data_IF_449915724080
#
_entry.id   IF_449915724080
#
_cell.length_a   1.000
_cell.length_b   1.000
_cell.length_c   1.000
_cell.angle_alpha   90.00
_cell.angle_beta   90.00
_cell.angle_gamma   90.00
#
_symmetry.space_group_name_H-M   'P 1'
#
loop_
_entity.id
_entity.type
_entity.pdbx_description
1 polymer ?
#
# COMPACT_ATOMS: atom_id res chain seq x y z
N UNK A 1 -14.16 4.72 -5.23
CA UNK A 1 -13.51 6.33 -5.74
C UNK A 1 -12.26 6.17 -5.02
N UNK A 2 -10.94 6.88 -5.44
CA UNK A 2 -9.72 6.14 -4.70
C UNK A 2 -9.05 6.67 -4.07
N UNK A 3 -8.85 5.61 -2.66
CA UNK A 3 -8.04 5.84 -1.30
C UNK A 3 -6.94 6.18 -2.14
N UNK A 4 -6.69 7.47 -0.59
CA UNK A 4 -5.33 7.95 -0.38
C UNK A 4 -5.20 7.77 0.72
N UNK A 5 -3.77 7.00 1.33
CA UNK A 5 -3.53 6.53 2.60
C UNK A 5 -2.11 8.28 2.69
N UNK A 6 -2.07 8.91 3.38
CA UNK A 6 -0.85 9.94 3.05
C UNK A 6 0.26 9.81 4.42
N UNK A 7 1.74 9.58 4.45
CA UNK A 7 2.27 9.38 5.70
C UNK A 7 3.45 10.51 4.81
N UNK A 8 4.07 10.62 6.35
CA UNK A 8 5.79 11.44 6.13
C UNK A 8 6.20 10.75 5.28
N UNK A 9 6.46 10.75 3.79
CA UNK A 9 7.41 10.85 3.20
C UNK A 9 6.80 9.64 1.89
N UNK A 10 5.93 9.11 2.09
CA UNK A 10 5.27 8.35 0.98
C UNK A 10 3.56 8.68 1.21
N UNK A 11 2.83 8.38 0.22
CA UNK A 11 1.05 7.78 0.11
C UNK A 11 1.16 6.56 -0.73
N UNK A 12 0.05 5.93 -0.12
CA UNK A 12 -0.34 5.09 -0.72
C UNK A 12 -1.83 5.09 -1.30
N UNK A 13 -1.93 4.79 -2.64
CA UNK A 13 -2.98 4.76 -3.54
C UNK A 13 -3.46 3.17 -3.68
N UNK A 14 -5.02 3.30 -3.54
CA UNK A 14 -6.04 1.95 -3.78
C UNK A 14 -7.59 2.00 -4.55
N UNK A 15 -8.16 1.06 -4.78
CA UNK A 15 -9.20 1.23 -5.01
C UNK A 15 -10.55 1.14 -4.14
N UNK A 16 -9.89 0.40 -2.93
CA UNK A 16 -10.75 -0.27 -1.82
C UNK A 16 -9.28 -1.00 -0.80
N UNK A 17 -10.40 -0.92 0.14
CA UNK A 17 -9.89 -1.50 1.36
C UNK A 17 -10.80 -1.68 2.80
N UNK A 18 -10.60 -3.44 3.00
CA UNK A 18 -11.01 -4.08 3.71
C UNK A 18 -10.14 -4.02 5.16
N UNK A 19 -10.76 -3.39 6.01
CA UNK A 19 -10.11 -2.93 6.97
C UNK A 19 -10.74 -3.81 8.52
N UNK A 20 -10.08 -4.55 9.14
CA UNK A 20 -10.33 -4.91 10.70
C UNK A 20 -9.69 -4.02 11.68
N UNK A 21 -10.98 -3.30 11.88
CA UNK A 21 -10.32 -2.34 13.42
C UNK A 21 -10.02 -2.98 14.47
N UNK A 22 -10.80 -4.26 14.90
CA UNK A 22 -10.33 -5.15 15.84
C UNK A 22 -8.87 -6.01 16.00
N UNK A 23 -8.34 -6.05 15.02
CA UNK A 23 -6.87 -6.58 15.03
C UNK A 23 -6.01 -5.68 14.27
N UNK A 24 -6.39 -4.38 13.78
CA UNK A 24 -5.54 -3.29 13.28
C UNK A 24 -4.95 -3.44 11.79
N UNK A 25 -5.82 -4.48 11.07
CA UNK A 25 -5.18 -4.82 9.84
C UNK A 25 -6.14 -4.43 8.44
N UNK A 26 -5.02 -4.39 7.64
CA UNK A 26 -5.92 -3.75 6.78
C UNK A 26 -5.11 -4.32 5.03
N UNK A 27 -6.70 -4.77 4.55
CA UNK A 27 -6.33 -5.84 3.54
C UNK A 27 -7.09 -5.19 1.89
N UNK A 28 -6.38 -5.15 1.17
CA UNK A 28 -6.83 -4.70 -0.53
C UNK A 28 -6.32 -5.98 -1.18
N UNK A 29 -7.15 -6.41 -2.60
CA UNK A 29 -7.10 -7.15 -3.41
C UNK A 29 -6.75 -6.32 -4.55
N UNK A 30 -6.98 -5.07 -4.72
CA UNK A 30 -6.83 -4.29 -5.57
C UNK A 30 -5.51 -4.32 -6.35
N UNK A 31 -5.38 -2.91 -7.01
CA UNK A 31 -4.28 -2.41 -7.48
C UNK A 31 -3.57 -1.73 -6.26
N UNK A 32 -2.51 -1.65 -6.01
CA UNK A 32 -1.53 -0.57 -4.82
C UNK A 32 -1.28 0.45 -5.45
N UNK A 33 -0.33 1.52 -5.35
CA UNK A 33 0.70 2.18 -6.16
C UNK A 33 1.28 2.69 -4.25
N UNK A 34 2.45 2.47 -3.89
CA UNK A 34 3.18 3.79 -3.51
C UNK A 34 4.10 4.32 -3.81
N UNK A 35 3.75 5.82 -3.75
CA UNK A 35 4.43 7.04 -4.44
C UNK A 35 5.15 7.70 -3.05
N UNK A 36 6.48 7.64 -3.08
CA UNK A 36 7.72 8.47 -2.54
C UNK A 36 8.63 9.14 -3.53
N UNK A 37 9.18 10.17 -2.93
CA UNK A 37 10.32 11.35 -3.53
C UNK A 37 11.15 10.51 -3.91
N UNK A 38 11.51 9.28 -3.25
CA UNK A 38 12.44 8.49 -3.78
C UNK A 38 12.56 6.96 -4.41
N UNK A 39 11.49 6.54 -4.45
CA UNK A 39 10.69 5.45 -4.87
C UNK A 39 9.29 5.56 -5.39
N UNK A 40 8.91 4.39 -6.07
CA UNK A 40 7.47 4.02 -6.51
C UNK A 40 7.78 2.44 -6.51
N UNK A 41 6.52 1.95 -6.01
CA UNK A 41 6.14 0.29 -5.62
C UNK A 41 4.74 0.66 -6.14
N UNK A 42 5.00 -0.62 -7.39
CA UNK A 42 3.35 -1.19 -7.79
C UNK A 42 3.22 -2.28 -7.47
N UNK A 43 1.95 -2.70 -7.45
CA UNK A 43 1.75 -4.06 -7.47
C UNK A 43 -0.19 -4.71 -7.36
N UNK A 44 -0.12 -5.61 -7.38
CA UNK A 44 -1.61 -6.45 -6.82
C UNK A 44 -1.95 -6.82 -5.03
N UNK A 45 -2.66 -6.47 -4.83
CA UNK A 45 -2.82 -7.21 -3.33
C UNK A 45 -2.11 -6.37 -2.45
N UNK A 46 -2.61 -6.08 -1.10
CA UNK A 46 -1.98 -5.48 0.15
C UNK A 46 -2.24 -6.13 1.38
N UNK A 47 -1.73 -6.25 2.20
CA UNK A 47 -1.85 -6.55 3.82
C UNK A 47 -1.21 -6.02 4.14
N UNK A 48 -1.66 -4.97 5.78
CA UNK A 48 -0.37 -4.87 6.19
C UNK A 48 -1.26 -4.91 8.03
N UNK A 49 -0.62 -4.61 8.56
CA UNK A 49 -0.88 -5.47 9.98
C UNK A 49 -0.44 -4.25 11.38
N UNK A 50 -0.96 -4.74 12.70
CA UNK A 50 -0.54 -3.85 13.92
C UNK A 50 0.77 -3.74 14.33
N UNK A 51 1.92 -4.71 13.56
CA UNK A 51 3.33 -4.34 13.47
C UNK A 51 4.10 -3.94 12.12
N UNK A 52 2.97 -2.71 11.63
CA UNK A 52 3.67 -1.98 10.55
C UNK A 52 4.55 -2.70 9.28
N UNK A 53 4.32 -3.81 8.99
CA UNK A 53 4.51 -4.82 8.12
C UNK A 53 3.59 -4.51 7.09
N UNK A 54 4.13 -4.01 5.87
CA UNK A 54 3.49 -3.78 4.97
C UNK A 54 3.67 -5.15 3.34
N UNK A 55 2.84 -5.66 2.96
CA UNK A 55 3.40 -6.58 2.07
C UNK A 55 2.80 -6.65 1.12
N UNK A 56 2.81 -6.44 -0.14
CA UNK A 56 2.59 -5.92 -1.48
C UNK A 56 2.44 -7.61 -2.26
N UNK A 57 1.59 -8.18 -2.69
CA UNK A 57 1.31 -10.03 -3.00
C UNK A 57 1.69 -10.31 -4.14
N UNK A 58 1.45 -9.51 -4.96
CA UNK A 58 1.50 -9.72 -6.56
C UNK A 58 1.90 -8.74 -7.72
N UNK A 59 2.95 -9.30 -8.73
CA UNK A 59 3.17 -8.40 -9.94
C UNK A 59 3.93 -6.93 -8.96
N UNK A 60 4.45 -7.27 -8.40
CA UNK A 60 5.41 -6.16 -7.73
C UNK A 60 6.24 -5.42 -8.64
N UNK A 61 6.95 -4.44 -8.81
CA UNK A 61 7.69 -3.81 -9.23
C UNK A 61 7.92 -2.02 -8.65
N UNK A 62 9.12 -2.35 -8.29
CA UNK A 62 9.58 -1.22 -7.05
C UNK A 62 10.39 -0.68 -8.08
N UNK A 63 10.45 0.56 -8.53
CA UNK A 63 11.72 1.72 -9.50
C UNK A 63 11.82 2.83 -8.31
N UNK A 64 13.73 2.99 -8.42
CA UNK A 64 14.11 3.68 -7.27
C UNK A 64 14.50 4.65 -8.06
N UNK A 65 14.70 6.15 -7.48
CA UNK A 65 15.00 7.44 -8.19
C UNK A 65 16.51 8.04 -7.23
N UNK A 66 17.16 8.01 -8.30
CA UNK A 66 18.86 8.79 -7.74
C UNK A 66 18.33 10.01 -7.35
#
# INVERSE_FOLDING_TARGET
>A
GKIKAVAKGYTIITESVEWNQSKGEIKTKEAVKIESKKFNVEGVGMEADSEQKVRILKNVKATFYR
#
